data_IF_399154718636
#
_entry.id   IF_399154718636
#
_cell.length_a   1.000
_cell.length_b   1.000
_cell.length_c   1.000
_cell.angle_alpha   90.00
_cell.angle_beta   90.00
_cell.angle_gamma   90.00
#
_symmetry.space_group_name_H-M   'P 1'
#
loop_
_entity.id
_entity.type
_entity.pdbx_description
1 polymer ?
#
# COMPACT_ATOMS: atom_id res chain seq x y z
N UNK A 1 25.80 24.77 -4.71
CA UNK A 1 24.51 23.60 -5.38
C UNK A 1 24.80 22.99 -3.86
N UNK A 2 23.52 22.93 -3.25
CA UNK A 2 23.57 22.06 -1.94
C UNK A 2 23.12 20.90 -2.36
N UNK A 3 24.30 20.03 -2.00
CA UNK A 3 24.22 18.47 -1.97
C UNK A 3 23.32 17.94 -0.98
N UNK A 4 22.14 18.04 -1.76
CA UNK A 4 20.92 16.84 -0.07
C UNK A 4 21.16 15.36 -0.42
N UNK A 5 22.61 14.82 -0.18
CA UNK A 5 22.81 13.70 0.20
C UNK A 5 21.48 12.78 1.11
N UNK A 6 20.64 12.65 1.05
CA UNK A 6 19.54 12.04 2.03
C UNK A 6 20.37 10.84 2.93
N UNK A 7 20.22 11.00 4.40
CA UNK A 7 20.64 10.51 5.51
C UNK A 7 20.46 8.65 4.98
N UNK A 8 21.47 7.61 4.82
CA UNK A 8 21.29 6.45 4.70
C UNK A 8 20.02 6.00 5.27
N UNK A 9 18.92 6.49 5.31
CA UNK A 9 17.74 5.16 5.98
C UNK A 9 18.07 3.62 4.74
N UNK A 10 18.43 3.13 5.61
CA UNK A 10 18.47 1.63 4.95
C UNK A 10 17.39 0.95 4.63
N UNK A 11 16.95 1.39 3.39
CA UNK A 11 15.66 0.86 2.95
C UNK A 11 16.56 -0.81 2.95
N UNK A 12 15.68 -2.15 3.06
CA UNK A 12 14.06 -2.25 3.16
C UNK A 12 13.91 -1.80 4.59
N UNK A 13 13.25 -1.03 4.83
CA UNK A 13 12.23 -0.61 5.66
C UNK A 13 10.89 -1.11 6.02
N UNK A 14 10.27 -1.91 6.68
CA UNK A 14 8.60 -2.29 7.47
C UNK A 14 7.87 -1.64 7.40
N UNK A 15 7.06 -0.59 6.60
CA UNK A 15 6.39 0.53 6.46
C UNK A 15 4.81 -0.39 6.39
N UNK A 16 4.15 0.07 7.72
CA UNK A 16 2.54 -0.18 7.86
C UNK A 16 1.78 0.52 7.01
N UNK A 17 1.55 0.28 5.63
CA UNK A 17 0.04 0.91 5.07
C UNK A 17 -1.22 0.93 5.18
N UNK A 18 -2.42 1.54 5.42
CA UNK A 18 -3.62 1.38 5.87
C UNK A 18 -4.03 1.93 4.28
N UNK A 19 -5.23 0.91 3.56
CA UNK A 19 -5.88 1.17 2.12
C UNK A 19 -7.38 1.12 2.89
N UNK A 20 -7.74 2.52 2.60
CA UNK A 20 -9.57 2.73 2.80
C UNK A 20 -10.03 2.89 1.20
N UNK A 21 -10.60 1.70 1.01
CA UNK A 21 -11.72 1.60 0.13
C UNK A 21 -12.85 0.95 -0.16
N UNK A 22 -13.62 1.32 -1.35
CA UNK A 22 -14.64 0.87 -1.61
C UNK A 22 -14.20 -0.70 -1.57
N UNK A 23 -15.92 -1.57 -0.82
CA UNK A 23 -15.42 -2.77 -0.29
C UNK A 23 -15.88 -3.82 -1.84
N UNK A 24 -14.86 -4.23 -2.35
CA UNK A 24 -15.32 -4.84 -3.62
C UNK A 24 -13.90 -5.91 -3.45
N UNK A 25 -14.90 -7.28 -4.32
CA UNK A 25 -14.23 -8.35 -4.15
C UNK A 25 -12.91 -8.67 -4.77
N UNK A 26 -12.86 -7.71 -5.82
CA UNK A 26 -11.37 -7.78 -6.55
C UNK A 26 -10.49 -6.76 -5.95
N UNK A 27 -10.83 -6.18 -4.81
CA UNK A 27 -10.18 -4.85 -3.94
C UNK A 27 -8.76 -5.41 -3.51
N UNK A 28 -9.18 -6.62 -2.34
CA UNK A 28 -7.29 -7.20 -2.09
C UNK A 28 -6.90 -7.74 -3.30
N UNK A 29 -7.18 -8.95 -3.75
CA UNK A 29 -6.56 -9.08 -4.99
C UNK A 29 -5.85 -7.84 -5.73
N UNK A 30 -6.40 -7.23 -6.04
CA UNK A 30 -5.75 -5.57 -6.98
C UNK A 30 -4.35 -5.21 -6.35
N UNK A 31 -5.23 -4.60 -5.06
CA UNK A 31 -4.01 -3.76 -4.09
C UNK A 31 -2.83 -5.14 -3.64
N UNK A 32 -3.33 -6.39 -3.42
CA UNK A 32 -1.80 -7.45 -2.96
C UNK A 32 -1.08 -7.54 -4.93
N UNK A 33 -1.93 -7.46 -5.84
CA UNK A 33 -1.07 -7.50 -7.02
C UNK A 33 -0.13 -6.43 -7.45
N UNK A 34 -0.95 -5.24 -6.60
CA UNK A 34 -0.02 -3.76 -6.96
C UNK A 34 1.39 -3.82 -5.89
N UNK A 35 1.01 -4.39 -4.67
CA UNK A 35 1.63 -4.21 -3.75
C UNK A 35 2.95 -5.60 -4.10
N UNK A 36 2.86 -6.64 -4.47
CA UNK A 36 3.41 -7.49 -4.71
C UNK A 36 4.45 -7.00 -5.79
N UNK A 37 4.06 -6.41 -7.17
CA UNK A 37 4.94 -5.99 -7.97
C UNK A 37 5.93 -4.57 -7.06
N UNK A 38 5.67 -3.60 -6.55
CA UNK A 38 6.68 -2.94 -5.35
C UNK A 38 7.26 -3.66 -4.30
N UNK A 39 6.64 -4.15 -3.94
CA UNK A 39 6.85 -4.94 -2.89
C UNK A 39 7.21 -6.62 -2.71
N UNK A 40 8.01 -7.44 -3.14
CA UNK A 40 7.64 -8.86 -3.77
C UNK A 40 8.60 -9.38 -2.43
N UNK A 41 8.43 -9.00 -1.63
CA UNK A 41 8.91 -9.43 -0.24
C UNK A 41 8.23 -9.20 0.72
N UNK A 42 6.65 -8.63 0.09
CA UNK A 42 5.90 -8.34 1.09
C UNK A 42 4.87 -9.74 1.31
N UNK A 43 4.62 -9.71 2.59
CA UNK A 43 3.87 -11.11 3.13
C UNK A 43 2.51 -11.20 3.22
N UNK A 44 1.66 -11.31 2.03
CA UNK A 44 0.69 -11.40 1.74
C UNK A 44 -0.50 -11.77 2.41
N UNK A 45 0.04 -13.17 3.74
CA UNK A 45 -0.78 -12.94 4.77
C UNK A 45 -0.94 -12.39 6.00
N UNK A 46 -0.10 -11.14 5.93
CA UNK A 46 -0.37 -10.39 6.87
C UNK A 46 -0.98 -9.26 6.86
N UNK A 47 -1.73 -9.23 5.45
CA UNK A 47 -2.48 -8.57 4.85
C UNK A 47 -4.12 -8.88 5.86
N UNK A 48 -4.50 -7.93 6.56
CA UNK A 48 -5.62 -8.00 7.02
C UNK A 48 -6.68 -6.93 6.71
N UNK A 49 -7.60 -7.12 5.85
CA UNK A 49 -8.83 -6.81 5.35
C UNK A 49 -9.76 -6.34 6.45
N UNK A 50 -10.69 -5.58 6.74
CA UNK A 50 -11.49 -5.70 7.66
C UNK A 50 -12.74 -5.06 6.95
N UNK A 51 -13.56 -5.39 6.72
CA UNK A 51 -15.00 -5.31 5.88
C UNK A 51 -15.79 -4.24 6.83
N UNK A 52 -16.14 -3.00 6.82
CA UNK A 52 -16.82 -2.57 7.93
C UNK A 52 -18.90 -2.82 7.78
N UNK A 53 -19.13 -2.64 8.72
CA UNK A 53 -20.54 -2.88 9.18
C UNK A 53 -21.29 -2.61 8.08
N UNK A 54 -21.35 -1.88 7.45
CA UNK A 54 -22.24 -1.32 6.47
C UNK A 54 -21.66 -1.93 4.99
N UNK A 55 -20.86 -2.60 4.76
CA UNK A 55 -20.69 -3.47 3.60
C UNK A 55 -20.11 -2.23 2.54
N UNK A 56 -19.84 -1.08 2.37
CA UNK A 56 -19.76 -0.33 1.38
C UNK A 56 -17.92 0.15 1.33
N UNK A 57 -17.50 -0.14 2.59
CA UNK A 57 -16.24 0.16 2.74
C UNK A 57 -15.35 -1.35 3.33
N UNK A 58 -14.08 -1.14 2.68
CA UNK A 58 -12.92 -2.22 3.49
C UNK A 58 -11.74 -1.33 3.80
N UNK A 59 -11.49 -1.55 4.94
CA UNK A 59 -9.94 -0.90 5.63
C UNK A 59 -8.95 -2.36 5.08
N UNK A 60 -7.92 -2.09 4.27
CA UNK A 60 -6.87 -3.08 4.34
C UNK A 60 -6.00 -2.50 5.01
N UNK A 61 -5.01 -3.15 6.12
CA UNK A 61 -3.92 -2.95 6.68
C UNK A 61 -3.01 -4.26 5.80
N UNK A 62 -1.95 -3.56 5.77
CA UNK A 62 -0.58 -4.49 5.03
C UNK A 62 0.62 -3.53 5.84
N UNK A 63 1.75 -4.56 5.55
CA UNK A 63 2.97 -3.61 6.11
C UNK A 63 4.14 -4.28 4.96
N UNK A 64 4.47 -3.43 4.19
CA UNK A 64 5.04 -3.45 3.06
C UNK A 64 6.49 -2.86 3.26
N UNK A 65 7.81 -3.40 2.78
CA UNK A 65 8.91 -3.11 2.56
C UNK A 65 8.69 -1.85 1.83
N UNK A 66 9.12 -0.92 1.84
CA UNK A 66 9.41 0.56 1.59
C UNK A 66 11.14 0.34 0.97
N UNK A 67 10.98 0.66 -0.39
CA UNK A 67 12.21 0.83 -0.63
C UNK A 67 12.93 2.16 -1.30
N UNK A 68 11.84 3.00 -1.20
CA UNK A 68 11.83 4.39 -1.19
C UNK A 68 10.84 5.10 -1.26
N UNK A 69 10.39 6.34 -1.17
CA UNK A 69 9.47 7.53 -1.42
C UNK A 69 8.73 7.52 -3.03
N UNK A 70 9.26 6.72 -3.92
CA UNK A 70 9.32 6.72 -5.17
C UNK A 70 8.21 5.45 -5.22
N UNK A 71 8.40 5.18 -4.78
CA UNK A 71 7.80 3.55 -4.72
C UNK A 71 6.74 3.59 -4.01
N UNK A 72 6.58 4.35 -3.01
CA UNK A 72 5.13 4.58 -1.79
C UNK A 72 4.20 5.58 -2.91
N UNK A 73 4.52 6.36 -3.80
CA UNK A 73 3.60 7.26 -4.64
C UNK A 73 3.41 6.20 -5.66
N UNK A 74 4.27 5.42 -6.14
CA UNK A 74 3.43 4.98 -7.34
C UNK A 74 2.61 4.15 -6.87
N UNK A 75 2.88 3.18 -5.77
CA UNK A 75 1.92 2.41 -5.04
C UNK A 75 0.93 3.18 -5.05
N UNK A 76 0.67 4.30 -4.31
CA UNK A 76 -0.66 5.06 -3.83
C UNK A 76 -1.53 5.70 -5.27
N UNK A 77 -0.48 6.08 -6.32
CA UNK A 77 -0.91 6.55 -7.36
C UNK A 77 -1.58 5.14 -8.44
N UNK A 78 -0.87 4.42 -8.23
CA UNK A 78 -1.68 3.32 -8.93
C UNK A 78 -3.09 2.56 -8.10
N UNK A 79 -2.88 2.73 -6.68
CA UNK A 79 -3.88 2.26 -6.31
C UNK A 79 -4.83 3.14 -6.35
N UNK A 80 -4.98 4.60 -6.33
CA UNK A 80 -5.63 5.51 -6.48
C UNK A 80 -6.31 5.19 -8.14
N UNK A 81 -5.57 5.25 -8.75
CA UNK A 81 -6.12 4.76 -10.62
C UNK A 81 -7.02 3.70 -10.27
N UNK A 82 -6.95 2.85 -9.56
CA UNK A 82 -8.11 1.54 -9.54
C UNK A 82 -9.57 2.46 -9.30
N UNK A 83 -9.25 3.20 -8.94
CA UNK A 83 -10.56 3.93 -8.53
C UNK A 83 -11.67 3.39 -7.53
N UNK A 84 -10.72 2.17 -6.92
CA UNK A 84 -11.78 1.59 -5.63
C UNK A 84 -11.23 2.32 -4.06
N UNK A 85 -9.76 2.87 -4.45
CA UNK A 85 -8.98 3.43 -3.18
C UNK A 85 -9.89 4.84 -3.00
N UNK A 86 -9.89 4.85 -1.60
CA UNK A 86 -10.47 6.03 -1.64
C UNK A 86 -9.24 7.04 -0.42
N UNK A 87 -8.09 5.91 0.39
CA UNK A 87 -7.83 6.80 0.90
C UNK A 87 -6.71 5.75 1.18
N UNK A 88 -5.01 6.29 1.58
CA UNK A 88 -4.43 5.28 1.77
C UNK A 88 -3.32 6.02 2.99
N UNK A 89 -3.08 5.60 3.77
CA UNK A 89 -2.43 6.45 4.95
C UNK A 89 -1.41 5.35 5.60
#
# INVERSE_FOLDING_TARGET
>A
MQEQKPPKIEFPCGYPIKILGRNQVNFESIVLAVVERHAPDFDRRSVKAKKSSKGTFSSINITITATGPEQLEALHRELLATGLVKMVI
#
